data_IF_203877034531
#
_entry.id   IF_203877034531
#
_cell.length_a   1.000
_cell.length_b   1.000
_cell.length_c   1.000
_cell.angle_alpha   90.00
_cell.angle_beta   90.00
_cell.angle_gamma   90.00
#
_symmetry.space_group_name_H-M   'P 1'
#
loop_
_entity.id
_entity.type
_entity.pdbx_description
1 polymer ?
#
# COMPACT_ATOMS: atom_id res chain seq x y z
N UNK A 1 26.00 -15.21 -26.73
CA UNK A 1 24.88 -14.42 -27.34
C UNK A 1 25.17 -13.66 -25.16
N UNK A 2 24.89 -12.91 -25.10
CA UNK A 2 24.20 -12.74 -23.52
C UNK A 2 22.99 -12.09 -23.47
N UNK A 3 22.46 -13.01 -22.83
CA UNK A 3 21.02 -12.63 -21.97
C UNK A 3 20.45 -11.16 -21.75
N UNK A 4 19.30 -10.37 -22.16
CA UNK A 4 19.39 -8.97 -21.57
C UNK A 4 19.34 -9.43 -20.31
N UNK A 5 19.56 -8.59 -19.40
CA UNK A 5 19.23 -8.37 -18.19
C UNK A 5 17.82 -7.76 -18.24
N UNK A 6 16.70 -8.37 -17.77
CA UNK A 6 15.69 -7.82 -17.25
C UNK A 6 15.87 -7.37 -15.99
N UNK A 7 15.43 -5.76 -16.23
CA UNK A 7 15.47 -4.78 -14.36
C UNK A 7 13.93 -4.89 -14.29
N UNK A 8 13.80 -5.73 -13.31
CA UNK A 8 12.19 -6.01 -12.81
C UNK A 8 11.70 -4.51 -12.52
N UNK A 9 10.85 -4.17 -13.60
CA UNK A 9 9.93 -2.99 -13.20
C UNK A 9 8.93 -3.03 -12.12
N UNK A 10 9.42 -2.48 -11.18
CA UNK A 10 8.30 -1.81 -9.81
C UNK A 10 7.35 -1.12 -10.54
N UNK A 11 5.95 -1.54 -11.00
CA UNK A 11 4.70 -1.12 -11.11
C UNK A 11 4.52 -0.18 -10.15
N UNK A 12 4.58 1.20 -9.87
CA UNK A 12 3.88 2.04 -9.27
C UNK A 12 2.12 2.02 -9.19
N UNK A 13 1.27 1.27 -8.77
CA UNK A 13 -0.06 1.41 -8.52
C UNK A 13 -0.35 3.12 -8.94
N UNK A 14 0.23 3.94 -8.97
CA UNK A 14 -0.09 5.37 -8.33
C UNK A 14 0.14 6.22 -9.75
N UNK A 15 0.11 5.72 -10.60
CA UNK A 15 -0.28 6.72 -11.88
C UNK A 15 -0.08 6.64 -13.58
N UNK A 16 -1.20 6.55 -13.81
CA UNK A 16 -1.04 5.87 -15.65
C UNK A 16 0.24 6.96 -16.52
N UNK A 17 0.64 7.36 -16.09
CA UNK A 17 1.74 8.21 -16.67
C UNK A 17 3.08 8.47 -16.22
N UNK A 18 3.82 7.56 -15.87
CA UNK A 18 4.86 7.48 -15.48
C UNK A 18 5.83 6.00 -15.86
N UNK A 19 6.63 6.87 -16.87
CA UNK A 19 7.97 5.77 -17.56
C UNK A 19 8.66 5.75 -16.40
N UNK A 20 9.13 3.93 -16.73
CA UNK A 20 9.16 3.21 -15.93
C UNK A 20 11.26 3.91 -15.38
N UNK A 21 11.01 4.54 -14.51
CA UNK A 21 12.16 4.64 -13.90
C UNK A 21 13.62 3.70 -13.20
N UNK A 22 14.72 3.61 -13.60
CA UNK A 22 15.20 2.45 -13.01
C UNK A 22 15.33 2.66 -11.92
N UNK A 23 15.10 1.76 -10.83
CA UNK A 23 15.07 1.32 -9.24
C UNK A 23 15.91 2.35 -8.85
N UNK A 24 17.20 2.32 -9.28
CA UNK A 24 18.44 2.46 -8.62
C UNK A 24 18.52 4.77 -8.85
N UNK A 25 17.65 5.59 -9.65
CA UNK A 25 17.06 6.09 -9.40
C UNK A 25 16.51 7.28 -8.32
N UNK A 26 15.28 6.12 -7.82
CA UNK A 26 14.83 6.28 -6.74
C UNK A 26 14.60 6.17 -5.35
N UNK A 27 16.05 5.40 -5.61
CA UNK A 27 16.83 5.08 -4.12
C UNK A 27 18.09 5.41 -3.57
N UNK A 28 18.66 6.54 -4.84
CA UNK A 28 20.09 6.61 -4.66
C UNK A 28 20.26 8.33 -4.19
N UNK A 29 20.18 8.45 -2.75
CA UNK A 29 20.94 9.43 -2.59
C UNK A 29 22.08 8.87 -1.28
N UNK A 30 23.45 9.37 -2.05
CA UNK A 30 24.46 9.21 -1.93
C UNK A 30 25.31 8.70 -0.57
N UNK A 31 24.56 9.40 0.58
CA UNK A 31 24.58 9.69 2.07
C UNK A 31 24.26 8.31 2.98
N UNK A 32 25.56 7.69 3.46
CA UNK A 32 24.88 6.91 4.09
C UNK A 32 23.59 7.28 5.16
N UNK A 33 22.07 7.21 4.94
CA UNK A 33 21.81 7.42 6.12
C UNK A 33 21.75 6.44 7.58
N UNK A 34 22.20 6.71 8.02
CA UNK A 34 22.40 6.30 9.87
C UNK A 34 20.46 6.65 9.82
N UNK A 35 19.74 5.73 10.05
CA UNK A 35 18.12 5.49 10.60
C UNK A 35 17.72 4.35 10.75
N UNK A 36 16.27 4.49 11.02
CA UNK A 36 15.66 3.34 10.93
C UNK A 36 14.87 3.13 9.50
N UNK A 37 14.93 1.98 8.58
CA UNK A 37 14.02 1.26 7.84
C UNK A 37 12.55 0.75 7.93
N UNK A 38 12.19 0.88 6.93
CA UNK A 38 10.62 -0.04 6.94
C UNK A 38 11.25 -0.82 5.49
N UNK A 39 11.26 -2.13 5.48
CA UNK A 39 10.87 -2.97 4.27
C UNK A 39 9.36 -3.34 4.06
N UNK A 40 8.69 -2.84 2.72
CA UNK A 40 7.78 -3.33 2.43
C UNK A 40 7.65 -4.50 1.86
N UNK A 41 7.20 -5.45 1.46
CA UNK A 41 7.14 -6.86 0.44
C UNK A 41 5.80 -6.75 -0.14
N UNK A 42 5.02 -6.74 0.02
CA UNK A 42 3.57 -7.38 -0.86
C UNK A 42 2.65 -6.52 -0.24
N UNK A 43 1.49 -6.14 -0.73
CA UNK A 43 -0.23 -5.76 -0.74
C UNK A 43 -0.90 -6.95 -1.41
N UNK A 44 -1.91 -7.04 -0.44
CA UNK A 44 -2.83 -7.81 -0.89
C UNK A 44 -4.16 -7.08 -0.34
N UNK A 45 -5.30 -8.09 -1.17
CA UNK A 45 -6.92 -7.74 -0.77
C UNK A 45 -7.47 -8.31 0.48
N UNK A 46 -6.70 -9.27 0.86
CA UNK A 46 -7.67 -9.90 2.00
C UNK A 46 -6.28 -10.37 3.07
N UNK A 47 -6.54 -10.01 4.20
CA UNK A 47 -5.74 -11.12 5.38
C UNK A 47 -5.16 -11.92 5.30
N UNK A 48 -6.12 -13.10 5.05
CA UNK A 48 -5.21 -14.58 5.04
C UNK A 48 -4.35 -14.51 4.27
N UNK A 49 -4.63 -13.83 3.43
CA UNK A 49 -2.94 -14.13 1.89
C UNK A 49 -2.32 -13.34 2.37
N UNK A 50 -2.02 -12.55 3.39
CA UNK A 50 -1.03 -11.99 3.30
C UNK A 50 -0.18 -12.70 4.69
N UNK A 51 -1.08 -12.97 5.44
CA UNK A 51 -0.55 -14.11 6.69
C UNK A 51 -0.06 -15.26 6.01
N UNK A 52 -0.41 -16.17 4.93
CA UNK A 52 -0.18 -16.84 4.46
C UNK A 52 1.50 -17.12 3.35
N UNK A 53 1.81 -15.74 2.81
CA UNK A 53 2.77 -14.31 2.38
C UNK A 53 3.80 -14.92 3.23
N UNK A 54 3.55 -14.05 4.97
CA UNK A 54 4.46 -14.16 5.27
C UNK A 54 4.79 -15.63 6.78
N UNK A 55 4.15 -16.94 6.68
CA UNK A 55 4.70 -18.31 6.19
C UNK A 55 5.57 -18.64 5.26
N UNK A 56 5.39 -17.77 4.37
CA UNK A 56 6.20 -18.10 2.84
C UNK A 56 8.01 -17.50 3.31
N UNK A 57 7.81 -16.41 3.33
CA UNK A 57 8.91 -15.23 3.41
C UNK A 57 9.95 -16.04 4.93
N UNK A 58 9.03 -16.74 5.92
CA UNK A 58 9.72 -17.13 6.76
C UNK A 58 10.67 -18.28 6.64
N UNK A 59 9.91 -19.03 5.85
CA UNK A 59 10.67 -20.25 5.13
C UNK A 59 12.25 -19.77 4.91
N UNK A 60 12.78 -18.66 4.44
CA UNK A 60 13.85 -18.14 4.05
C UNK A 60 15.12 -17.32 5.23
N UNK A 61 16.11 -18.92 5.50
CA UNK A 61 16.61 -18.51 6.60
C UNK A 61 17.23 -17.22 6.59
N UNK A 62 17.12 -16.43 6.14
CA UNK A 62 18.25 -14.99 6.63
C UNK A 62 17.08 -13.66 6.75
N UNK A 63 15.82 -14.09 6.83
CA UNK A 63 14.67 -13.09 7.27
C UNK A 63 13.90 -13.54 7.55
N UNK A 64 13.85 -14.73 8.14
CA UNK A 64 12.83 -15.63 9.53
C UNK A 64 12.89 -15.16 10.54
N UNK A 65 13.84 -14.42 11.10
CA UNK A 65 14.16 -13.51 12.12
C UNK A 65 13.63 -12.09 11.89
N UNK A 66 13.47 -11.76 10.72
CA UNK A 66 12.60 -10.11 10.78
C UNK A 66 11.06 -10.62 12.26
N UNK A 67 10.35 -9.55 12.38
CA UNK A 67 9.65 -9.49 12.73
C UNK A 67 8.60 -8.83 11.34
N UNK A 68 7.92 -9.11 10.91
CA UNK A 68 6.72 -9.02 10.09
C UNK A 68 5.73 -8.38 10.85
N UNK A 69 5.12 -7.53 10.05
CA UNK A 69 3.04 -7.15 10.62
C UNK A 69 2.82 -6.64 9.39
N UNK A 70 1.62 -6.74 9.67
CA UNK A 70 0.54 -6.26 8.33
C UNK A 70 0.30 -5.06 9.00
N UNK A 71 0.64 -4.33 7.76
CA UNK A 71 -0.13 -2.82 7.79
C UNK A 71 -1.65 -2.69 7.48
N UNK A 72 -2.68 -2.04 7.31
CA UNK A 72 -3.98 -1.94 7.43
C UNK A 72 -4.17 -0.77 6.00
N UNK A 73 -4.27 -1.02 4.87
CA UNK A 73 -4.32 0.38 4.20
C UNK A 73 -5.92 0.62 4.24
N UNK A 74 -6.65 1.41 4.24
CA UNK A 74 -7.70 1.90 4.66
C UNK A 74 -7.94 2.65 2.90
N UNK A 75 -8.54 2.10 2.50
CA UNK A 75 -8.69 2.70 0.63
C UNK A 75 -10.24 3.59 0.80
N UNK A 76 -10.46 4.72 0.06
CA UNK A 76 -11.19 5.24 -0.20
C UNK A 76 -11.48 6.24 -1.26
N UNK A 77 -13.12 6.43 -1.51
CA UNK A 77 -13.55 7.43 -3.29
C UNK A 77 -14.14 8.34 -2.91
N UNK A 78 -13.22 9.87 -3.14
CA UNK A 78 -14.29 10.81 -2.81
C UNK A 78 -15.23 11.02 -3.60
N UNK A 79 -16.30 11.15 -3.70
CA UNK A 79 -17.52 11.37 -4.61
C UNK A 79 -17.92 12.99 -4.04
N UNK A 80 -18.30 13.67 -5.52
CA UNK A 80 -18.79 15.54 -5.07
C UNK A 80 -20.05 15.22 -5.42
N UNK A 81 -21.07 15.42 -4.32
CA UNK A 81 -22.64 15.81 -4.99
C UNK A 81 -22.90 16.26 -5.42
N UNK A 82 -23.67 16.00 -6.57
CA UNK A 82 -24.33 16.78 -7.59
C UNK A 82 -25.98 17.06 -7.54
N UNK A 83 -26.34 18.11 -8.41
CA UNK A 83 -27.66 18.05 -8.69
C UNK A 83 -28.84 16.88 -8.39
N UNK A 84 -29.77 16.78 -7.61
CA UNK A 84 -30.40 15.53 -7.82
C UNK A 84 -29.49 13.84 -7.07
N UNK A 85 -28.55 14.05 -6.28
CA UNK A 85 -27.68 13.49 -5.15
C UNK A 85 -27.98 13.26 -4.11
N UNK A 86 -28.77 12.01 -3.49
CA UNK A 86 -29.09 11.90 -1.96
C UNK A 86 -28.05 11.12 -1.56
N UNK A 87 -27.74 10.90 -0.19
CA UNK A 87 -27.27 9.70 0.53
C UNK A 87 -27.40 8.25 0.42
N UNK A 88 -28.78 8.21 0.27
CA UNK A 88 -29.41 6.92 -0.45
C UNK A 88 -28.72 6.58 -1.28
N UNK A 89 -29.27 7.22 -2.46
CA UNK A 89 -29.08 6.70 -3.90
C UNK A 89 -26.66 6.52 -3.78
N UNK A 90 -26.47 7.49 -3.48
CA UNK A 90 -24.86 7.17 -3.15
C UNK A 90 -24.23 5.95 -2.64
N UNK A 91 -25.02 5.63 -1.55
CA UNK A 91 -25.04 4.58 -0.67
C UNK A 91 -25.28 3.21 -1.19
N UNK A 92 -26.20 2.90 -2.36
CA UNK A 92 -26.48 2.08 -2.97
C UNK A 92 -25.97 1.75 -4.47
N UNK A 93 -25.78 2.77 -5.09
CA UNK A 93 -24.79 2.39 -6.39
C UNK A 93 -22.78 1.87 -5.32
N UNK A 94 -22.46 2.24 -4.14
CA UNK A 94 -21.68 1.99 -3.53
C UNK A 94 -21.87 0.75 -2.73
N UNK A 95 -22.80 -0.15 -2.87
CA UNK A 95 -23.07 -1.00 -2.00
C UNK A 95 -22.80 -1.31 -0.54
N UNK A 96 -22.87 -0.25 0.07
CA UNK A 96 -22.78 0.18 1.35
C UNK A 96 -23.76 0.80 1.73
N UNK A 97 -24.88 0.33 3.05
CA UNK A 97 -25.83 1.02 3.88
C UNK A 97 -25.78 2.66 4.32
N UNK A 98 -27.11 3.36 3.89
CA UNK A 98 -26.87 4.71 4.51
C UNK A 98 -26.15 5.07 5.40
N UNK A 99 -26.81 4.27 6.87
CA UNK A 99 -26.35 4.71 8.21
C UNK A 99 -24.24 4.45 8.03
N UNK A 100 -24.20 3.21 7.50
CA UNK A 100 -22.72 2.90 7.39
C UNK A 100 -21.86 4.29 6.62
N UNK A 101 -22.64 4.99 5.21
CA UNK A 101 -22.04 5.55 4.48
C UNK A 101 -22.60 7.37 5.85
N UNK A 102 -23.14 7.28 6.24
CA UNK A 102 -23.45 8.66 7.01
C UNK A 102 -22.52 9.12 8.02
N UNK A 103 -22.34 7.35 8.73
CA UNK A 103 -21.19 7.41 9.79
C UNK A 103 -19.85 7.62 9.44
N UNK A 104 -19.84 7.41 8.25
CA UNK A 104 -18.38 7.34 7.97
C UNK A 104 -17.89 8.44 7.41
N UNK A 105 -18.78 9.58 7.23
CA UNK A 105 -18.68 11.12 6.84
C UNK A 105 -18.87 11.82 7.86
N UNK A 106 -19.16 11.12 9.09
CA UNK A 106 -20.02 11.96 10.44
C UNK A 106 -21.37 12.69 9.72
N UNK A 107 -21.85 12.26 9.24
CA UNK A 107 -23.47 13.22 8.91
C UNK A 107 -24.27 12.64 9.39
N UNK A 108 -24.98 13.67 10.19
CA UNK A 108 -25.66 13.55 11.27
C UNK A 108 -27.26 13.37 10.73
N UNK A 109 -27.28 14.41 9.72
CA UNK A 109 -28.69 14.11 9.00
C UNK A 109 -28.32 13.66 7.46
N UNK A 110 -28.81 12.22 6.89
CA UNK A 110 -28.33 11.76 5.83
C UNK A 110 -29.21 12.59 4.46
N UNK A 111 -30.65 13.46 4.95
CA UNK A 111 -31.27 13.88 4.20
C UNK A 111 -30.69 15.82 3.76
N UNK A 112 -29.67 16.00 4.43
CA UNK A 112 -29.17 17.08 4.37
C UNK A 112 -27.51 17.39 3.94
N UNK A 113 -27.22 16.51 2.82
CA UNK A 113 -26.45 16.47 1.92
C UNK A 113 -26.35 18.06 0.76
N UNK A 114 -25.08 18.58 1.07
CA UNK A 114 -25.12 19.65 0.14
C UNK A 114 -24.60 19.34 -1.70
N UNK A 115 -24.82 20.48 -2.48
CA UNK A 115 -24.09 20.65 -3.81
C UNK A 115 -22.89 20.54 -3.31
N UNK A 116 -21.96 20.00 -4.15
CA UNK A 116 -20.42 20.26 -4.13
C UNK A 116 -20.18 19.51 -2.87
N UNK A 117 -20.41 18.94 -2.01
CA UNK A 117 -20.44 18.26 -0.79
C UNK A 117 -19.35 17.00 -1.10
N UNK A 118 -17.97 17.18 -0.21
CA UNK A 118 -17.56 16.02 -0.31
C UNK A 118 -18.03 14.69 0.07
N UNK A 119 -18.38 13.68 -0.60
CA UNK A 119 -18.48 12.32 0.51
C UNK A 119 -17.33 11.51 0.10
N UNK A 120 -16.88 10.82 1.14
CA UNK A 120 -15.94 9.35 0.92
C UNK A 120 -16.64 8.61 0.93
N UNK A 121 -16.53 7.18 0.05
CA UNK A 121 -17.03 6.26 0.24
C UNK A 121 -16.22 5.24 0.75
N UNK A 122 -15.82 4.49 1.92
CA UNK A 122 -14.95 3.88 2.36
C UNK A 122 -15.02 1.86 1.05
N UNK A 123 -13.96 1.88 0.66
CA UNK A 123 -13.70 0.75 -0.37
C UNK A 123 -12.79 -0.38 1.01
N UNK A 124 -12.62 -1.66 0.23
CA UNK A 124 -12.26 -2.74 0.81
C UNK A 124 -10.40 -2.09 1.44
N UNK A 125 -9.85 -2.57 2.65
CA UNK A 125 -8.76 -2.45 2.85
C UNK A 125 -7.86 -3.44 2.40
N UNK A 126 -6.96 -3.10 1.69
CA UNK A 126 -5.53 -3.54 1.44
C UNK A 126 -4.68 -3.91 2.48
N UNK A 127 -3.97 -4.60 2.55
CA UNK A 127 -3.00 -5.57 3.32
C UNK A 127 -1.63 -5.47 3.05
N UNK A 128 -0.51 -4.76 3.91
CA UNK A 128 0.41 -4.62 3.23
C UNK A 128 1.40 -5.34 4.63
N UNK A 129 2.41 -6.58 3.87
CA UNK A 129 3.45 -6.88 4.86
C UNK A 129 4.28 -5.99 4.41
N UNK A 130 4.92 -5.02 6.29
CA UNK A 130 6.06 -4.86 6.66
C UNK A 130 6.72 -5.30 7.59
N UNK A 131 8.64 -4.86 7.17
CA UNK A 131 9.28 -5.21 8.76
C UNK A 131 10.11 -4.19 8.98
N UNK A 132 9.53 -3.32 10.38
CA UNK A 132 9.86 -2.16 10.93
C UNK A 132 10.91 -2.00 11.40
N UNK A 133 11.77 -0.98 11.65
CA UNK A 133 13.16 -0.84 12.50
C UNK A 133 14.48 -1.34 12.28
N UNK A 134 14.60 -1.77 11.27
CA UNK A 134 15.39 -2.34 10.11
C UNK A 134 16.65 -1.17 10.48
N UNK A 135 17.99 -0.87 11.24
CA UNK A 135 19.23 -0.36 11.55
C UNK A 135 19.64 -0.30 10.67
N UNK A 136 19.69 0.82 9.86
CA UNK A 136 20.87 1.17 8.66
C UNK A 136 20.48 1.11 7.14
N UNK A 137 20.81 1.63 6.19
CA UNK A 137 20.18 1.11 4.49
C UNK A 137 20.91 -0.23 4.39
N UNK A 138 22.06 -0.23 4.55
CA UNK A 138 23.02 -1.69 4.00
C UNK A 138 22.38 -2.57 4.38
N UNK A 139 21.53 -2.71 5.63
CA UNK A 139 20.92 -3.79 6.16
C UNK A 139 19.52 -4.51 5.55
N UNK A 140 18.68 -3.25 5.45
CA UNK A 140 17.27 -3.10 4.84
C UNK A 140 17.51 -3.08 2.97
N UNK A 141 18.87 -2.76 2.36
CA UNK A 141 18.84 -3.00 1.11
C UNK A 141 19.35 -4.58 0.71
N UNK A 142 19.95 -5.03 2.12
CA UNK A 142 20.27 -6.88 2.02
C UNK A 142 19.05 -7.49 1.78
N UNK A 143 18.01 -7.34 2.68
CA UNK A 143 16.70 -8.07 3.07
C UNK A 143 15.92 -7.69 1.45
N UNK A 144 16.24 -6.27 0.73
CA UNK A 144 15.47 -6.39 -0.12
C UNK A 144 15.80 -7.21 -1.58
N UNK A 145 17.54 -7.58 -1.50
CA UNK A 145 18.29 -7.89 -2.13
C UNK A 145 17.98 -9.55 -2.54
N UNK A 146 17.71 -10.04 -1.10
CA UNK A 146 17.01 -11.87 -1.02
C UNK A 146 15.92 -11.94 -1.16
N UNK A 147 14.94 -10.60 -1.26
CA UNK A 147 13.45 -10.78 -1.05
C UNK A 147 13.40 -10.94 -3.36
N UNK A 148 14.02 -10.38 -3.43
CA UNK A 148 14.54 -9.80 -5.53
C UNK A 148 15.00 -11.44 -6.17
N UNK A 149 15.85 -11.71 -5.30
CA UNK A 149 16.32 -12.84 -5.70
C UNK A 149 15.34 -14.41 -5.37
N UNK A 150 14.65 -13.91 -4.79
CA UNK A 150 13.66 -15.42 -4.53
C UNK A 150 12.33 -14.76 -4.88
N UNK A 151 12.23 -13.59 -6.19
CA UNK A 151 10.90 -13.27 -7.00
C UNK A 151 9.79 -12.93 -5.57
N UNK A 152 9.96 -12.63 -4.68
CA UNK A 152 9.61 -10.68 -3.86
C UNK A 152 9.56 -9.96 -4.48
N UNK A 153 8.61 -9.00 -3.82
CA UNK A 153 8.34 -7.40 -4.24
C UNK A 153 9.22 -7.04 -2.82
N UNK A 154 9.92 -5.80 -3.08
CA UNK A 154 11.02 -5.30 -2.40
C UNK A 154 10.75 -3.46 -2.46
N UNK A 155 10.22 -3.23 -1.26
CA UNK A 155 10.27 -1.38 -1.26
C UNK A 155 11.18 -1.25 0.37
N UNK A 156 12.21 -0.56 -0.26
CA UNK A 156 12.60 0.78 1.62
C UNK A 156 12.13 1.97 1.39
N UNK A 157 11.61 2.35 2.26
CA UNK A 157 11.00 3.57 3.29
C UNK A 157 12.15 3.85 4.60
N UNK A 158 12.19 5.18 4.55
CA UNK A 158 12.77 5.51 5.32
C UNK A 158 12.20 6.15 7.04
N UNK A 159 12.35 5.50 7.87
CA UNK A 159 11.28 6.00 8.80
C UNK A 159 11.93 7.70 9.54
N UNK A 160 11.40 8.14 9.30
CA UNK A 160 11.52 9.93 9.51
C UNK A 160 10.76 9.70 11.30
#
# INVERSE_FOLDING_TARGET
>A
MKDPKITPCVYSLWNENTSCQSTEDLLYDKKEKKGYFTVRYATFENIKNAELHIKKLKTLDVINKLKFEIEVLKQEKTILVRKGDTLSRLAAINKISVKELAKYNSIDDPGKIRLNQKIFIPLENKYRIISINIQGYKDAKRICDILLSNQFTCLIKSQL
#
